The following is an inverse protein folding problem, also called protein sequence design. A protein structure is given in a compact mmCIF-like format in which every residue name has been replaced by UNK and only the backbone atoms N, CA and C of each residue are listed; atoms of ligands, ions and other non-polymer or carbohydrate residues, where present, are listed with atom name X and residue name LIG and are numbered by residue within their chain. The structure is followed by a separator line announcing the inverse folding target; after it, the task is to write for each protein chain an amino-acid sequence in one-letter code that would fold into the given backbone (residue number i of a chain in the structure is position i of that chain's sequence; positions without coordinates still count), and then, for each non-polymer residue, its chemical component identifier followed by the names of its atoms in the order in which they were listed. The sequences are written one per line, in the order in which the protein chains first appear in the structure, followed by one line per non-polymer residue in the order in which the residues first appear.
data_IF_419642118673
#
_entry.id   IF_419642118673
#
_cell.length_a   1.000
_cell.length_b   1.000
_cell.length_c   1.000
_cell.angle_alpha   90.00
_cell.angle_beta   90.00
_cell.angle_gamma   90.00
#
_symmetry.space_group_name_H-M   'P 1'
#
loop_
_entity.id
_entity.type
_entity.pdbx_description
1 polymer ?
#
# COMPACT_ATOMS: atom_id res chain seq x y z
N UNK A 1 -9.18 20.11 -3.51
CA UNK A 1 -7.93 19.51 -3.53
C UNK A 1 -7.60 18.40 -3.88
N UNK A 2 -7.04 17.62 -4.77
CA UNK A 2 -7.17 16.20 -4.97
C UNK A 2 -5.76 14.95 -4.49
N UNK A 3 -5.81 13.96 -4.05
CA UNK A 3 -4.85 13.14 -3.63
C UNK A 3 -4.61 12.00 -4.78
N UNK A 4 -3.57 11.94 -5.16
CA UNK A 4 -2.94 11.39 -6.52
C UNK A 4 -2.22 9.93 -5.68
N UNK A 5 -2.97 8.97 -5.41
CA UNK A 5 -2.41 7.78 -4.70
C UNK A 5 -1.50 6.59 -6.09
N UNK A 6 -0.36 6.68 -5.54
CA UNK A 6 0.43 6.02 -6.25
C UNK A 6 1.88 4.77 -5.86
N UNK A 7 0.92 3.29 -5.85
CA UNK A 7 1.38 2.14 -5.53
C UNK A 7 2.79 1.77 -6.74
N UNK A 8 3.65 1.36 -5.76
CA UNK A 8 4.84 0.98 -6.71
C UNK A 8 5.00 -0.54 -7.25
N UNK A 9 4.12 -1.46 -6.31
CA UNK A 9 3.58 -2.57 -7.52
C UNK A 9 2.12 -2.88 -7.40
N UNK A 10 1.67 -4.35 -7.76
CA UNK A 10 0.16 -4.81 -8.18
C UNK A 10 -0.55 -5.30 -6.88
N UNK A 11 0.37 -5.68 -5.39
CA UNK A 11 -0.15 -5.86 -4.51
C UNK A 11 -0.76 -4.71 -3.62
N UNK A 12 0.70 -3.79 -3.31
CA UNK A 12 0.07 -2.39 -2.44
C UNK A 12 -1.43 -2.13 -3.10
N UNK A 13 -1.35 -1.80 -4.91
CA UNK A 13 -2.63 -1.44 -5.59
C UNK A 13 -3.99 -2.14 -4.97
N UNK A 14 -3.77 -3.45 -4.49
CA UNK A 14 -5.15 -4.87 -4.72
C UNK A 14 -5.10 -4.09 -3.30
N UNK A 15 -4.08 -3.81 -2.16
CA UNK A 15 -4.63 -3.79 -0.50
C UNK A 15 -5.13 -2.19 -0.90
N UNK A 16 -4.85 -1.21 -1.30
CA UNK A 16 -5.35 -0.11 -1.54
C UNK A 16 -6.96 -0.03 -2.12
N UNK A 17 -7.04 -0.85 -2.71
CA UNK A 17 -8.28 -0.58 -3.37
C UNK A 17 -8.88 -1.40 -2.39
N UNK A 18 -8.76 -2.57 -1.80
CA UNK A 18 -9.33 -3.28 -0.93
C UNK A 18 -9.76 -2.08 -0.03
N UNK A 19 -9.29 -1.53 0.79
CA UNK A 19 -9.21 -0.53 1.89
C UNK A 19 -10.32 0.83 1.78
N UNK A 20 -9.91 1.46 0.29
CA UNK A 20 -10.92 2.40 -0.42
C UNK A 20 -12.40 1.69 -0.82
N UNK A 21 -12.26 0.75 -1.26
CA UNK A 21 -14.04 0.05 -1.64
C UNK A 21 -14.84 0.14 -0.03
N UNK A 22 -13.98 0.08 0.92
CA UNK A 22 -14.56 -0.61 2.20
C UNK A 22 -14.75 0.50 3.19
N UNK A 23 -14.27 1.72 2.76
CA UNK A 23 -14.28 2.96 3.85
C UNK A 23 -13.61 3.21 4.45
N UNK A 24 -12.23 2.48 4.87
CA UNK A 24 -11.55 1.89 5.75
C UNK A 24 -10.23 2.99 5.84
N UNK A 25 -10.38 4.13 4.94
CA UNK A 25 -9.52 5.07 4.72
C UNK A 25 -9.61 6.28 5.50
N UNK A 26 -8.71 7.09 5.72
CA UNK A 26 -9.40 8.79 5.96
C UNK A 26 -9.39 9.44 5.31
N UNK A 27 -9.91 8.88 3.73
CA UNK A 27 -10.42 9.47 2.47
C UNK A 27 -11.00 8.51 1.63
N UNK A 28 -12.05 9.32 1.17
CA UNK A 28 -12.78 8.20 0.31
C UNK A 28 -12.21 8.51 -1.89
N UNK A 29 -13.12 7.81 -2.22
CA UNK A 29 -13.10 7.48 -3.66
C UNK A 29 -12.95 9.29 -4.02
N UNK A 30 -14.13 9.67 -3.85
CA UNK A 30 -13.94 11.05 -4.22
C UNK A 30 -12.98 12.18 -3.87
N UNK A 31 -12.16 12.19 -2.99
CA UNK A 31 -10.73 12.58 -2.90
C UNK A 31 -9.56 12.42 -3.33
N UNK A 32 -10.00 11.42 -4.44
CA UNK A 32 -8.83 10.80 -5.48
C UNK A 32 -8.62 11.29 -6.91
N UNK A 33 -7.81 11.67 -7.34
CA UNK A 33 -7.27 11.95 -8.59
C UNK A 33 -7.70 11.09 -9.43
N UNK A 34 -8.61 11.13 -10.45
CA UNK A 34 -9.45 9.80 -11.25
C UNK A 34 -10.15 8.53 -10.63
N UNK A 35 -10.63 9.22 -9.38
CA UNK A 35 -11.21 8.36 -8.18
C UNK A 35 -10.62 7.25 -7.71
N UNK A 36 -9.75 6.75 -8.26
CA UNK A 36 -8.86 5.75 -8.55
C UNK A 36 -7.44 5.72 -7.79
N UNK A 37 -6.71 4.70 -7.02
CA UNK A 37 -5.38 4.52 -7.02
C UNK A 37 -4.47 3.95 -8.24
N UNK A 38 -3.49 4.19 -8.42
CA UNK A 38 -2.67 4.02 -9.47
C UNK A 38 -1.35 3.03 -9.68
N UNK A 39 -1.30 2.30 -10.19
CA UNK A 39 0.28 1.55 -10.19
C UNK A 39 1.18 2.00 -10.99
N UNK A 40 1.36 2.66 -10.71
CA UNK A 40 2.74 3.64 -11.17
C UNK A 40 4.29 4.25 -9.93
N UNK A 41 5.33 4.37 -10.59
CA UNK A 41 6.31 4.67 -10.08
C UNK A 41 6.76 6.47 -10.27
N UNK A 42 6.33 6.48 -11.32
CA UNK A 42 6.68 8.02 -11.68
C UNK A 42 5.76 8.25 -13.11
N UNK A 43 5.67 9.70 -12.38
CA UNK A 43 4.24 10.37 -13.28
C UNK A 43 4.43 10.20 -14.35
N UNK A 44 5.98 10.73 -15.18
CA UNK A 44 5.97 10.47 -16.53
C UNK A 44 5.61 9.36 -17.76
N UNK A 45 5.97 8.42 -16.48
CA UNK A 45 6.01 7.05 -17.37
C UNK A 45 4.22 6.81 -17.25
N UNK A 46 3.56 6.98 -16.55
CA UNK A 46 2.13 6.62 -16.38
C UNK A 46 1.43 7.23 -17.56
N UNK A 47 0.89 6.79 -18.33
CA UNK A 47 -0.32 7.98 -19.54
C UNK A 47 -1.29 7.98 -18.86
N UNK A 48 -2.22 6.99 -17.94
CA UNK A 48 -3.16 7.20 -17.15
C UNK A 48 -2.92 8.34 -15.91
N UNK A 49 -2.13 8.30 -15.12
CA UNK A 49 -2.00 9.62 -14.42
C UNK A 49 -1.74 10.97 -15.03
N UNK A 50 -0.90 11.11 -15.95
CA UNK A 50 -0.55 12.07 -17.29
C UNK A 50 -1.93 12.62 -17.79
N UNK A 51 -3.34 11.94 -18.32
CA UNK A 51 -4.53 12.55 -18.30
C UNK A 51 -5.08 12.50 -17.55
N UNK A 52 -5.02 12.26 -16.39
CA UNK A 52 -6.16 12.84 -15.11
C UNK A 52 -5.66 14.24 -14.72
N UNK A 53 -4.12 14.53 -14.16
CA UNK A 53 -3.36 15.38 -14.21
C UNK A 53 -3.69 16.16 -15.51
N UNK A 54 -4.10 16.26 -16.46
CA UNK A 54 -4.08 17.40 -17.53
C UNK A 54 -5.57 17.76 -17.46
N UNK A 55 -6.46 16.91 -16.96
CA UNK A 55 -7.76 17.23 -16.84
C UNK A 55 -8.28 17.86 -15.60
N UNK A 56 -7.26 18.23 -14.72
CA UNK A 56 -7.56 18.80 -13.42
C UNK A 56 -6.93 19.56 -13.23
N UNK A 57 -7.50 20.70 -12.87
CA UNK A 57 -6.81 22.32 -12.62
C UNK A 57 -6.73 22.99 -11.17
N UNK A 58 -6.84 21.94 -10.59
CA UNK A 58 -6.48 22.37 -8.83
C UNK A 58 -5.32 21.35 -8.16
N UNK A 59 -5.09 21.87 -7.07
CA UNK A 59 -3.45 21.45 -6.55
C UNK A 59 -4.24 19.53 -6.41
N UNK A 60 -2.81 19.07 -6.69
CA UNK A 60 -2.96 17.46 -6.41
C UNK A 60 -1.94 17.20 -5.32
N UNK A 61 -2.27 16.74 -3.93
CA UNK A 61 -1.51 15.89 -2.94
C UNK A 61 -0.80 14.26 -3.85
N UNK A 62 0.35 14.08 -3.62
CA UNK A 62 0.85 12.28 -4.17
C UNK A 62 1.38 12.13 -3.01
N UNK A 63 0.47 10.84 -3.12
CA UNK A 63 1.06 9.67 -1.88
C UNK A 63 1.22 8.61 -2.61
N UNK A 64 2.57 8.30 -2.22
CA UNK A 64 3.48 7.04 -2.86
C UNK A 64 3.09 6.19 -1.49
N UNK A 65 3.06 4.97 -2.43
CA UNK A 65 2.89 3.92 -1.40
C UNK A 65 3.31 2.13 -1.97
N UNK A 66 4.70 1.79 -0.75
CA UNK A 66 5.35 0.96 -2.18
C UNK A 66 6.65 0.60 -0.62
N UNK A 67 7.56 -0.47 -0.70
CA UNK A 67 8.68 -1.11 -0.32
C UNK A 67 10.32 -0.26 -0.33
N UNK A 68 10.50 0.11 -0.94
CA UNK A 68 11.23 0.47 -2.07
C UNK A 68 10.96 2.42 -1.87
N UNK A 69 11.09 3.17 -0.99
CA UNK A 69 11.21 4.21 -1.11
C UNK A 69 12.39 5.40 -1.52
N UNK A 70 13.60 4.26 -1.50
CA UNK A 70 14.80 4.47 -2.42
C UNK A 70 14.84 5.52 -3.90
N UNK A 71 13.89 5.40 -4.54
CA UNK A 71 13.59 6.60 -5.68
C UNK A 71 12.79 7.27 -5.41
N UNK A 72 13.33 8.26 -5.82
CA UNK A 72 12.81 9.93 -5.92
C UNK A 72 11.84 10.17 -7.13
N UNK A 73 10.90 10.60 -6.35
CA UNK A 73 9.55 11.40 -7.91
C UNK A 73 9.91 11.85 -8.30
N UNK A 74 10.34 11.89 -9.36
CA UNK A 74 10.57 13.34 -10.75
C UNK A 74 9.44 13.55 -10.92
N UNK A 75 9.20 14.96 -10.82
CA UNK A 75 7.87 15.85 -10.88
C UNK A 75 8.29 16.42 -12.16
N UNK A 76 7.26 16.07 -13.56
CA UNK A 76 7.56 16.78 -14.89
C UNK A 76 7.51 18.23 -14.74
N UNK A 77 8.26 18.60 -15.81
CA UNK A 77 8.01 20.41 -15.71
C UNK A 77 6.99 21.14 -15.65
N UNK A 78 5.82 20.24 -16.24
CA UNK A 78 4.40 20.97 -16.81
C UNK A 78 3.70 20.60 -15.45
N UNK A 79 3.75 19.56 -14.29
CA UNK A 79 3.31 19.44 -13.22
C UNK A 79 3.91 20.01 -11.81
N UNK A 80 4.63 20.82 -12.04
CA UNK A 80 5.59 21.60 -11.02
C UNK A 80 4.89 22.62 -10.40
N UNK A 81 3.72 23.31 -10.85
CA UNK A 81 2.79 24.22 -10.36
C UNK A 81 1.20 23.22 -9.63
N UNK A 82 1.49 21.70 -10.11
CA UNK A 82 -0.06 21.72 -9.16
C UNK A 82 0.26 20.91 -8.28
N UNK A 83 1.86 19.95 -8.09
CA UNK A 83 1.92 18.83 -7.10
C UNK A 83 2.39 20.07 -5.90
N UNK A 84 1.32 19.24 -5.02
CA UNK A 84 1.51 20.65 -3.40
C UNK A 84 2.44 19.79 -2.59
N UNK A 85 2.50 18.57 -2.20
CA UNK A 85 3.10 17.82 -1.59
C UNK A 85 3.40 16.77 -1.88
N UNK A 86 4.37 15.78 -1.11
CA UNK A 86 4.35 14.56 -1.87
C UNK A 86 4.77 12.93 -0.62
N UNK A 87 4.14 12.87 0.09
CA UNK A 87 4.20 11.49 1.20
C UNK A 87 4.79 10.41 0.47
N UNK A 88 5.17 9.61 1.31
CA UNK A 88 5.41 8.21 1.13
C UNK A 88 5.32 7.40 2.39
N UNK A 89 4.43 6.23 2.30
CA UNK A 89 3.83 5.17 2.79
C UNK A 89 4.73 3.97 2.85
N UNK A 90 5.52 3.41 3.82
CA UNK A 90 5.82 2.09 3.63
C UNK A 90 5.26 0.71 3.94
N UNK A 91 5.69 -0.29 3.21
CA UNK A 91 5.57 -1.40 3.08
C UNK A 91 6.28 -2.25 4.33
N UNK A 92 7.17 -1.58 4.40
CA UNK A 92 8.65 -2.81 4.69
C UNK A 92 7.65 -3.43 5.91
N UNK A 93 8.86 -4.45 6.05
CA UNK A 93 9.58 -5.20 5.61
C UNK A 93 8.98 -5.91 4.14
N UNK A 94 8.00 -6.04 3.65
CA UNK A 94 7.22 -6.78 2.47
C UNK A 94 5.89 -6.89 3.59
N UNK A 95 5.03 -6.53 2.15
CA UNK A 95 3.52 -6.60 2.42
C UNK A 95 2.94 -8.03 3.13
N UNK A 96 3.63 -9.07 2.67
CA UNK A 96 3.49 -10.77 3.37
C UNK A 96 3.39 -10.49 4.51
N UNK A 97 3.95 -9.55 5.55
CA UNK A 97 4.08 -9.59 7.22
C UNK A 97 2.60 -9.42 7.00
N UNK A 98 1.53 -8.95 6.44
CA UNK A 98 -0.02 -8.60 6.67
C UNK A 98 -0.56 -9.97 6.88
N UNK A 99 -0.51 -10.97 6.09
CA UNK A 99 -0.79 -12.15 5.67
C UNK A 99 -0.42 -13.16 6.86
N UNK A 100 0.89 -12.75 7.00
CA UNK A 100 1.71 -13.65 8.48
C UNK A 100 0.75 -13.10 9.78
N UNK A 101 0.78 -12.23 10.17
CA UNK A 101 -0.03 -11.24 11.41
C UNK A 101 -1.60 -11.83 11.42
N UNK A 102 -2.32 -11.76 10.29
CA UNK A 102 -3.36 -12.05 9.68
C UNK A 102 -3.77 -13.84 10.26
N UNK A 103 -2.91 -14.74 9.62
CA UNK A 103 -2.33 -16.04 10.11
C UNK A 103 -2.64 -16.06 11.44
N UNK A 104 -2.18 -15.70 12.16
CA UNK A 104 -1.91 -15.25 13.64
C UNK A 104 -0.34 -15.93 13.98
N UNK A 105 0.59 -16.28 12.76
CA UNK A 105 1.56 -16.92 13.30
C UNK A 105 3.12 -15.65 12.93
N UNK A 106 2.72 -14.74 13.19
CA UNK A 106 3.95 -13.19 13.13
C UNK A 106 4.65 -13.94 14.32
N UNK A 107 4.59 -14.61 15.42
CA UNK A 107 5.45 -15.19 16.50
C UNK A 107 6.56 -16.48 15.53
N UNK A 108 6.10 -17.04 15.37
CA UNK A 108 6.82 -18.34 14.51
C UNK A 108 7.78 -17.69 13.53
N UNK A 109 6.99 -16.54 12.57
CA UNK A 109 8.02 -15.98 11.92
C UNK A 109 9.10 -14.82 12.77
N UNK A 110 9.05 -14.45 14.09
CA UNK A 110 9.87 -13.84 14.48
C UNK A 110 11.02 -14.78 15.09
N UNK A 111 11.02 -16.16 15.23
CA UNK A 111 11.89 -16.73 15.47
C UNK A 111 12.79 -16.87 13.82
N UNK A 112 12.39 -16.51 13.03
CA UNK A 112 12.95 -17.33 11.65
C UNK A 112 13.75 -16.04 11.15
N UNK A 113 13.44 -14.76 11.66
CA UNK A 113 12.95 -13.21 10.97
C UNK A 113 14.84 -12.90 10.56
N UNK A 114 15.47 -13.52 11.12
CA UNK A 114 17.16 -13.42 10.71
C UNK A 114 17.50 -13.88 9.11
N UNK A 115 16.37 -15.01 9.19
CA UNK A 115 17.59 -15.96 8.23
C UNK A 115 16.19 -16.27 7.15
N UNK A 116 14.51 -16.10 7.10
CA UNK A 116 13.79 -16.00 6.36
C UNK A 116 13.11 -14.61 6.15
N UNK A 117 12.84 -14.06 4.85
CA UNK A 117 11.64 -13.36 4.88
C UNK A 117 10.76 -13.17 4.96
N UNK A 118 10.02 -12.43 4.95
CA UNK A 118 8.36 -12.64 5.09
C UNK A 118 7.59 -13.11 3.89
N UNK A 119 8.07 -12.71 2.78
CA UNK A 119 7.67 -13.60 1.62
C UNK A 119 8.11 -14.99 1.34
N UNK A 120 9.11 -15.96 1.83
CA UNK A 120 9.59 -17.06 1.90
C UNK A 120 8.45 -17.67 2.87
N UNK A 121 8.71 -17.05 4.03
CA UNK A 121 7.63 -17.15 5.27
C UNK A 121 6.58 -17.15 4.98
N UNK A 122 5.81 -16.88 4.35
CA UNK A 122 4.62 -16.82 3.93
C UNK A 122 4.35 -18.26 2.83
N UNK A 123 5.23 -18.02 2.07
CA UNK A 123 4.90 -19.22 0.69
C UNK A 123 5.43 -20.42 1.48
N UNK A 124 5.82 -20.45 2.50
CA UNK A 124 6.27 -21.88 3.41
C UNK A 124 5.03 -22.61 4.02
N UNK A 125 3.87 -21.40 4.63
CA UNK A 125 2.96 -21.13 5.33
C UNK A 125 1.80 -20.42 5.43
N UNK A 126 1.37 -20.32 4.74
CA UNK A 126 0.10 -19.47 4.37
C UNK A 126 -0.49 -20.25 2.63
N UNK A 127 -1.60 -21.31 3.63
CA UNK A 127 -2.58 -21.61 2.35
C UNK A 127 -3.85 -20.75 2.58
N UNK A 128 -4.84 -20.46 1.78
CA UNK A 128 -5.79 -20.13 2.20
C UNK A 128 -6.80 -20.60 0.81
N UNK A 129 -8.23 -21.51 0.73
CA UNK A 129 -9.30 -21.92 0.00
C UNK A 129 -8.22 -22.97 -0.88
N UNK A 130 -7.59 -23.71 0.29
CA UNK A 130 -6.53 -24.56 -0.90
C UNK A 130 -5.18 -24.58 -1.81
N UNK A 131 -5.05 -22.89 -2.10
CA UNK A 131 -4.26 -22.27 -2.40
C UNK A 131 -2.76 -22.23 -1.98
N UNK A 132 -1.86 -22.48 -1.80
CA UNK A 132 -1.07 -22.03 -1.42
C UNK A 132 -0.22 -20.33 -1.67
N UNK A 133 0.37 -19.47 -0.85
CA UNK A 133 0.78 -18.12 -1.58
C UNK A 133 1.47 -18.34 -2.48
N UNK A 134 1.52 -17.67 -3.52
CA UNK A 134 2.07 -17.85 -4.54
C UNK A 134 2.81 -16.24 -5.05
N UNK A 135 2.21 -15.30 -4.34
CA UNK A 135 3.34 -13.99 -4.70
C UNK A 135 2.17 -13.37 -5.73
N UNK A 136 0.67 -13.92 -5.90
CA UNK A 136 0.02 -13.26 -6.53
C UNK A 136 -0.75 -11.73 -6.31
N UNK A 137 -0.89 -10.84 -7.26
CA UNK A 137 -2.35 -10.01 -6.76
C UNK A 137 -3.71 -10.49 -6.02
N UNK A 138 -3.84 -11.60 -7.16
CA UNK A 138 -5.03 -12.39 -6.75
C UNK A 138 -5.16 -12.98 -5.68
N UNK A 139 -4.12 -13.65 -4.83
CA UNK A 139 -4.29 -14.43 -3.80
C UNK A 139 -4.16 -13.16 -2.53
N UNK A 140 -4.04 -11.90 -2.61
CA UNK A 140 -4.39 -10.63 -1.99
C UNK A 140 -5.73 -10.26 -1.70
N UNK A 141 -6.24 -9.98 -3.46
CA UNK A 141 -8.08 -10.38 -3.64
C UNK A 141 -8.47 -11.30 -2.90
N UNK A 142 -8.27 -12.48 -2.98
CA UNK A 142 -9.25 -13.85 -2.71
C UNK A 142 -9.03 -13.79 -1.13
N UNK A 143 -7.86 -13.37 -0.19
CA UNK A 143 -7.77 -13.32 1.00
C UNK A 143 -8.04 -12.00 1.42
N UNK A 144 -8.15 -11.00 1.12
CA UNK A 144 -8.52 -9.74 2.02
C UNK A 144 -9.79 -9.39 1.61
N UNK A 145 -10.29 -9.64 0.31
CA UNK A 145 -11.18 -8.77 -0.45
C UNK A 145 -12.79 -8.75 0.41
N UNK A 146 -13.27 -10.15 0.70
CA UNK A 146 -14.43 -10.69 1.48
C UNK A 146 -13.86 -10.19 3.45
N UNK A 147 -12.97 -9.80 3.63
CA UNK A 147 -12.14 -9.68 4.87
C UNK A 147 -11.54 -8.68 5.06
N UNK A 148 -12.06 -7.46 4.53
CA UNK A 148 -11.42 -6.34 4.96
C UNK A 148 -11.26 -5.84 6.58
N UNK A 149 -12.29 -6.22 7.43
CA UNK A 149 -11.46 -5.89 8.75
C UNK A 149 -10.40 -6.53 9.17
N UNK A 150 -10.10 -8.00 8.66
CA UNK A 150 -8.70 -8.83 9.37
C UNK A 150 -7.54 -7.79 8.25
N UNK A 151 -7.83 -7.78 7.26
CA UNK A 151 -6.78 -6.67 6.25
C UNK A 151 -6.58 -5.36 7.45
N UNK A 152 -7.59 -4.61 8.15
CA UNK A 152 -7.65 -3.55 8.64
C UNK A 152 -6.71 -3.77 10.29
N UNK A 153 -7.12 -4.85 10.75
CA UNK A 153 -6.52 -5.08 12.04
C UNK A 153 -5.20 -5.88 11.85
N UNK A 154 -4.84 -6.75 10.91
CA UNK A 154 -3.48 -6.82 10.43
C UNK A 154 -2.48 -5.58 10.33
N UNK A 155 -3.06 -4.31 9.42
CA UNK A 155 -1.83 -3.18 9.15
C UNK A 155 -2.04 -2.50 11.10
N UNK A 156 -3.31 -2.81 11.69
CA UNK A 156 -2.77 -2.17 12.87
C UNK A 156 -2.17 -2.74 13.72
N UNK A 157 -2.35 -4.48 13.99
CA UNK A 157 -1.38 -4.68 14.39
C UNK A 157 0.09 -4.59 14.19
N UNK A 158 0.06 -4.74 13.16
CA UNK A 158 1.65 -4.07 12.54
C UNK A 158 2.39 -3.61 12.85
N UNK A 159 2.04 -1.91 12.84
CA UNK A 159 2.19 -1.37 14.02
C UNK A 159 2.42 -0.97 14.86
N UNK A 160 2.22 -2.13 16.01
CA UNK A 160 2.08 -2.39 17.18
C UNK A 160 3.28 -2.50 17.48
N UNK A 161 4.17 -3.91 16.15
CA UNK A 161 4.99 -4.66 16.97
C UNK A 161 5.91 -4.69 16.25
N UNK A 162 5.76 -3.01 14.80
CA UNK A 162 7.25 -2.78 14.35
C UNK A 162 7.34 -1.49 14.49
N UNK A 163 8.05 -1.34 15.75
CA UNK A 163 9.04 -0.07 16.60
C UNK A 163 9.92 0.46 15.99
N UNK A 164 10.69 0.01 15.15
CA UNK A 164 11.95 0.06 14.28
C UNK A 164 12.34 0.85 13.20
N UNK A 165 11.63 2.13 12.69
CA UNK A 165 12.22 2.81 11.64
C UNK A 165 12.20 4.29 12.01
N UNK A 166 13.09 4.98 11.16
CA UNK A 166 13.38 6.26 11.39
C UNK A 166 12.36 7.43 11.01
N UNK A 167 12.28 8.68 11.47
CA UNK A 167 11.50 10.07 11.83
C UNK A 167 11.37 10.36 10.99
N UNK A 168 11.63 9.76 9.19
CA UNK A 168 10.62 10.40 8.12
C UNK A 168 9.90 9.06 7.18
N UNK A 169 9.74 8.13 7.72
CA UNK A 169 9.12 7.10 6.99
C UNK A 169 7.69 6.87 7.89
N UNK A 170 6.45 7.16 6.80
CA UNK A 170 5.07 6.92 7.19
C UNK A 170 4.99 5.68 6.86
N UNK A 171 3.65 5.01 7.50
CA UNK A 171 3.17 3.83 7.61
C UNK A 171 1.97 3.57 7.33
N UNK A 172 1.20 2.77 6.25
CA UNK A 172 -0.24 2.64 6.35
C UNK A 172 -0.90 2.48 7.21
N UNK A 173 -0.89 2.24 8.19
CA UNK A 173 -1.74 3.04 9.57
C UNK A 173 -2.54 4.28 9.80
N UNK A 174 -1.15 4.89 8.96
CA UNK A 174 -1.85 6.73 9.08
C UNK A 174 -2.51 6.80 8.09
N UNK A 175 -3.05 6.11 6.86
CA UNK A 175 -4.07 6.10 6.05
C UNK A 175 -5.38 5.60 6.53
N UNK A 176 -4.71 5.27 7.79
CA UNK A 176 -6.66 4.34 8.14
C UNK A 176 -7.21 5.31 8.67
N UNK A 177 -8.43 4.99 8.32
CA UNK A 177 -9.94 6.05 9.29
C UNK A 177 -10.04 5.16 10.68
N UNK A 178 -10.50 6.09 10.97
CA UNK A 178 -10.89 5.39 12.15
C UNK A 178 -12.69 5.05 12.22
N UNK A 179 -12.23 3.50 12.67
CA UNK A 179 -13.73 2.39 12.79
C UNK A 179 -15.08 3.01 14.06
#
# INVERSE_FOLDING_TARGET
MKKLIMCEGPNELAIMKILLNNNMLIFSEDDLLGLTPYHARQIGKSGQVKAELNQYSGLVDVIRIGDKQSDELKIPMEYKGMINSIEKYCTKPELEILLIIAEGIYSKYQKVKSKVSPKQFAKDNIIFNGVRYNNSTKFFEEYFGERPKVLYDAIVKYSEVNKGHGKSERYLVELLGRD
#
